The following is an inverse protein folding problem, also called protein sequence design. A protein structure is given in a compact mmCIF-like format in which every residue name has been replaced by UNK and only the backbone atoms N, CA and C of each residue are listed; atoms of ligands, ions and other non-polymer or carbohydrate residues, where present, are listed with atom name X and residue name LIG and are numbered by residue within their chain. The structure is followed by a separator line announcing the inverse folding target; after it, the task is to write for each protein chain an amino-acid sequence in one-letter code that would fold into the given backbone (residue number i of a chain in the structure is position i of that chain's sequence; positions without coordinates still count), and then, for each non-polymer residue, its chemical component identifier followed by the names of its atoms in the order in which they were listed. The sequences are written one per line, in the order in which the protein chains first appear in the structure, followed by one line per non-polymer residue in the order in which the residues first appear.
data_IF_140560746564
#
_entry.id   IF_140560746564
#
_cell.length_a   1.000
_cell.length_b   1.000
_cell.length_c   1.000
_cell.angle_alpha   90.00
_cell.angle_beta   90.00
_cell.angle_gamma   90.00
#
_symmetry.space_group_name_H-M   'P 1'
#
loop_
_entity.id
_entity.type
_entity.pdbx_description
1 polymer ?
#
# COMPACT_ATOMS: atom_id res chain seq x y z
N UNK A 1 -8.02 -17.35 0.38
CA UNK A 1 -8.10 -15.95 0.22
C UNK A 1 -9.37 -15.90 0.96
N UNK A 2 -9.67 -14.78 1.70
CA UNK A 2 -11.36 -14.28 2.26
C UNK A 2 -11.90 -13.48 1.62
N UNK A 3 -13.04 -13.13 1.22
CA UNK A 3 -13.64 -11.03 0.28
C UNK A 3 -14.35 -11.04 1.55
N UNK A 4 -14.60 -10.17 1.82
CA UNK A 4 -15.42 -9.37 2.54
C UNK A 4 -16.11 -8.25 1.67
N UNK A 5 -17.54 -8.29 1.60
CA UNK A 5 -18.32 -7.28 0.94
C UNK A 5 -18.49 -6.14 2.29
N UNK A 6 -18.58 -4.79 2.22
CA UNK A 6 -19.11 -4.34 3.24
C UNK A 6 -20.37 -3.20 2.32
N UNK A 7 -20.81 -2.47 3.12
CA UNK A 7 -21.90 -1.68 2.40
C UNK A 7 -21.38 -0.65 1.51
N UNK A 8 -20.30 0.33 1.87
CA UNK A 8 -19.66 1.71 1.40
C UNK A 8 -18.37 1.74 1.62
N UNK A 9 -17.58 2.81 0.93
CA UNK A 9 -16.46 3.08 1.69
C UNK A 9 -15.98 3.61 3.06
N UNK A 10 -16.68 4.00 3.90
CA UNK A 10 -17.08 3.92 5.42
C UNK A 10 -16.83 2.38 5.93
N UNK A 11 -17.90 1.60 5.71
CA UNK A 11 -17.68 0.25 6.20
C UNK A 11 -16.52 -0.30 5.55
N UNK A 12 -16.19 -0.33 4.67
CA UNK A 12 -14.77 -1.00 4.28
C UNK A 12 -13.15 -0.60 4.54
N UNK A 13 -13.73 0.32 4.79
CA UNK A 13 -12.29 1.81 6.02
C UNK A 13 -12.04 1.28 6.92
N UNK A 14 -13.29 0.94 8.01
CA UNK A 14 -13.73 0.21 9.67
C UNK A 14 -13.61 -1.14 9.75
N UNK A 15 -13.82 -2.03 8.39
CA UNK A 15 -13.71 -3.55 8.39
C UNK A 15 -11.91 -3.47 8.35
N UNK A 16 -11.09 -2.81 7.40
CA UNK A 16 -9.82 -3.02 7.27
C UNK A 16 -9.39 -2.24 8.57
N UNK A 17 -9.58 -1.31 9.14
CA UNK A 17 -9.09 -1.09 10.25
C UNK A 17 -9.04 -1.91 11.12
N UNK A 18 -10.14 -2.67 11.70
CA UNK A 18 -10.69 -3.79 12.05
C UNK A 18 -9.27 -4.75 12.18
N UNK A 19 -9.02 -5.20 11.11
CA UNK A 19 -7.94 -6.12 10.67
C UNK A 19 -6.75 -5.79 11.04
N UNK A 20 -5.77 -4.38 10.51
CA UNK A 20 -5.08 -3.78 11.12
C UNK A 20 -5.07 -3.59 13.15
N UNK A 21 -6.09 -3.15 13.45
CA UNK A 21 -6.26 -3.46 14.65
C UNK A 21 -5.92 -4.23 15.54
N UNK A 22 -6.67 -5.46 14.90
CA UNK A 22 -6.38 -6.67 15.79
C UNK A 22 -4.64 -7.55 15.69
N UNK A 23 -3.89 -7.48 14.68
CA UNK A 23 -2.67 -7.40 14.12
C UNK A 23 -2.11 -6.76 15.52
N UNK A 24 -1.96 -5.23 15.33
CA UNK A 24 -1.41 -4.60 16.61
C UNK A 24 -1.81 -4.82 17.67
N UNK A 25 -3.27 -5.50 18.17
CA UNK A 25 -3.47 -5.67 19.38
C UNK A 25 -2.18 -7.30 19.83
N UNK A 26 -2.89 -8.19 18.64
CA UNK A 26 -2.38 -9.51 19.12
C UNK A 26 -0.62 -10.01 18.44
N UNK A 27 0.14 -8.85 18.42
CA UNK A 27 1.54 -8.25 18.01
C UNK A 27 2.07 -7.30 18.31
N UNK A 28 2.06 -6.53 19.10
CA UNK A 28 2.39 -5.33 19.76
C UNK A 28 3.62 -5.04 18.54
N UNK A 29 5.07 -5.58 18.27
CA UNK A 29 6.06 -5.35 17.85
C UNK A 29 5.77 -5.91 16.56
N UNK A 30 4.33 -5.66 15.95
CA UNK A 30 4.28 -6.31 14.20
C UNK A 30 4.77 -5.26 13.42
N UNK A 31 5.22 -5.80 11.97
CA UNK A 31 5.35 -4.78 11.01
C UNK A 31 4.62 -4.88 10.23
N UNK A 32 3.92 -3.43 9.86
CA UNK A 32 2.99 -3.16 9.06
C UNK A 32 3.40 -2.59 7.80
N UNK A 33 3.15 -3.38 6.39
CA UNK A 33 3.34 -2.87 4.98
C UNK A 33 2.01 -1.78 4.64
N UNK A 34 2.33 -0.47 4.39
CA UNK A 34 1.32 0.27 4.49
C UNK A 34 1.80 0.74 2.72
N UNK A 35 0.26 1.57 2.62
CA UNK A 35 -0.12 1.78 1.56
C UNK A 35 -0.51 3.13 1.19
N UNK A 36 -0.18 4.23 0.32
CA UNK A 36 -0.74 5.43 0.33
C UNK A 36 -1.73 5.25 -0.94
N UNK A 37 -2.26 7.02 -1.25
CA UNK A 37 -3.42 7.13 -1.95
C UNK A 37 -4.71 7.18 -1.38
N UNK A 38 -5.91 7.32 -2.09
CA UNK A 38 -6.98 7.60 -1.02
C UNK A 38 -8.20 6.94 -0.80
N UNK A 39 -7.64 5.74 -1.27
CA UNK A 39 -8.60 4.46 -0.66
C UNK A 39 -8.39 4.03 1.02
N UNK A 40 -6.83 3.77 1.42
CA UNK A 40 -6.79 4.07 3.17
C UNK A 40 -6.84 5.33 3.70
N UNK A 41 -7.03 6.60 3.40
CA UNK A 41 -7.17 7.58 4.02
C UNK A 41 -8.27 6.90 5.35
N UNK A 42 -9.25 7.02 5.03
CA UNK A 42 -11.03 6.04 5.93
C UNK A 42 -9.91 4.85 6.83
N UNK A 43 -9.36 3.99 6.53
CA UNK A 43 -8.91 3.16 7.22
C UNK A 43 -7.64 3.51 8.54
N UNK A 44 -6.64 4.59 7.66
CA UNK A 44 -6.01 5.22 8.59
C UNK A 44 -6.65 6.09 9.89
N UNK A 45 -7.75 6.88 9.26
CA UNK A 45 -8.22 7.60 10.29
C UNK A 45 -9.61 6.64 11.26
N UNK A 46 -9.59 5.95 11.09
CA UNK A 46 -10.54 5.14 12.20
C UNK A 46 -9.10 4.40 12.85
N UNK A 47 -7.97 4.27 12.57
CA UNK A 47 -6.76 3.93 13.96
C UNK A 47 -6.24 4.91 14.26
N UNK A 48 -6.80 5.60 13.55
CA UNK A 48 -6.44 7.03 14.57
C UNK A 48 -7.67 7.39 15.84
N UNK A 49 -8.82 7.73 15.12
CA UNK A 49 -9.71 7.54 16.25
C UNK A 49 -9.97 6.72 17.93
N UNK A 50 -9.20 5.15 17.27
CA UNK A 50 -8.99 4.21 18.16
C UNK A 50 -8.03 4.48 19.24
N UNK A 51 -6.63 4.75 18.35
CA UNK A 51 -5.85 5.18 19.23
C UNK A 51 -6.02 6.36 20.20
N UNK A 52 -6.69 6.92 19.96
CA UNK A 52 -7.03 8.75 20.71
C UNK A 52 -8.37 7.99 21.85
N UNK A 53 -8.61 6.72 21.54
CA UNK A 53 -9.96 6.58 22.35
C UNK A 53 -9.28 5.74 23.51
N UNK A 54 -7.65 5.25 23.29
CA UNK A 54 -6.57 4.52 23.96
C UNK A 54 -6.73 2.67 23.73
N UNK A 55 -7.80 2.84 22.56
CA UNK A 55 -7.70 0.95 22.15
C UNK A 55 -6.70 0.69 21.33
N UNK A 56 -5.90 1.03 21.03
CA UNK A 56 -4.91 0.89 20.41
C UNK A 56 -3.48 1.59 20.69
N UNK A 57 -2.14 1.15 20.81
CA UNK A 57 -0.81 1.08 20.95
C UNK A 57 0.38 1.38 20.52
N UNK A 58 0.52 2.00 19.23
CA UNK A 58 1.93 1.54 18.39
C UNK A 58 3.50 2.09 18.45
N UNK A 59 3.43 2.11 19.90
CA UNK A 59 4.62 2.45 20.39
C UNK A 59 6.22 1.42 19.79
N UNK A 60 5.49 -0.19 19.43
CA UNK A 60 6.15 -0.54 19.12
C UNK A 60 6.08 -1.56 18.11
N UNK A 61 5.53 -0.42 16.97
CA UNK A 61 5.07 -1.04 15.70
C UNK A 61 5.92 -0.37 15.09
N UNK A 62 6.50 -1.28 13.49
CA UNK A 62 7.51 -0.47 12.69
C UNK A 62 6.77 -0.73 11.17
N UNK A 63 6.54 -0.27 10.37
CA UNK A 63 6.23 0.30 9.27
C UNK A 63 7.16 0.14 8.16
N UNK A 64 6.70 -0.66 6.78
CA UNK A 64 7.27 -0.51 5.76
C UNK A 64 6.43 0.03 4.81
N UNK A 65 6.28 1.17 3.94
CA UNK A 65 5.56 1.48 2.61
C UNK A 65 6.02 0.72 1.40
N UNK A 66 4.84 0.65 0.79
CA UNK A 66 4.93 0.09 -1.30
C UNK A 66 6.06 0.52 -1.79
N UNK A 67 6.08 2.20 -1.83
CA UNK A 67 6.71 2.87 -2.52
C UNK A 67 6.78 4.17 -2.21
N UNK A 68 7.78 4.89 -2.77
CA UNK A 68 7.82 6.29 -2.54
C UNK A 68 8.27 7.19 -4.47
N UNK A 69 7.79 8.01 -4.32
CA UNK A 69 8.41 9.43 -5.40
C UNK A 69 10.16 9.45 -5.67
N UNK A 70 10.44 9.23 -6.74
CA UNK A 70 12.12 9.11 -6.86
C UNK A 70 12.15 10.91 -7.14
N UNK A 71 13.11 11.63 -6.34
CA UNK A 71 13.36 12.91 -6.49
C UNK A 71 12.64 13.61 -5.32
N UNK A 72 11.56 13.31 -4.74
CA UNK A 72 11.16 13.89 -3.56
C UNK A 72 11.59 13.61 -2.16
N UNK A 73 12.07 14.80 -1.43
CA UNK A 73 12.29 14.75 0.20
C UNK A 73 11.07 13.96 1.12
N UNK A 74 11.62 13.84 1.92
CA UNK A 74 10.28 13.54 2.94
C UNK A 74 10.02 15.06 3.49
N UNK A 75 10.60 16.12 3.50
CA UNK A 75 9.46 17.17 3.55
C UNK A 75 8.80 17.55 2.58
N UNK A 76 9.26 17.18 1.25
CA UNK A 76 8.06 17.67 0.56
C UNK A 76 6.97 17.21 0.30
N UNK A 77 5.66 18.14 0.40
CA UNK A 77 4.25 17.86 0.90
C UNK A 77 3.82 17.08 -0.14
N UNK A 78 4.26 16.34 -1.27
CA UNK A 78 4.09 15.23 -1.93
C UNK A 78 4.34 14.36 -2.17
N UNK A 79 5.74 13.89 -0.89
CA UNK A 79 6.02 13.03 -0.75
C UNK A 79 4.87 11.58 0.00
N UNK A 80 5.45 10.41 -0.30
CA UNK A 80 4.45 9.46 0.51
C UNK A 80 4.81 9.26 1.65
N UNK A 81 6.33 9.46 2.31
CA UNK A 81 6.50 9.81 3.82
C UNK A 81 5.45 11.03 4.68
N UNK A 82 5.42 12.23 3.18
CA UNK A 82 4.56 13.12 4.01
C UNK A 82 3.03 12.72 3.99
N UNK A 83 2.46 12.70 3.19
CA UNK A 83 1.14 11.38 3.46
C UNK A 83 1.25 10.58 4.44
N UNK A 84 1.78 10.09 4.61
CA UNK A 84 1.65 8.58 5.96
C UNK A 84 1.92 9.96 7.00
N UNK A 85 2.81 10.65 7.22
CA UNK A 85 3.05 11.51 8.03
C UNK A 85 1.75 12.14 8.89
N UNK A 86 1.04 12.51 7.65
CA UNK A 86 -0.34 13.22 8.19
C UNK A 86 -1.59 12.61 8.08
N UNK A 87 -1.18 11.60 7.77
CA UNK A 87 -2.53 10.65 7.23
C UNK A 87 -2.65 9.51 8.92
N UNK A 88 -1.53 9.56 9.34
CA UNK A 88 -1.48 8.30 10.35
C UNK A 88 -0.07 8.73 11.60
N UNK A 89 1.19 8.75 11.21
CA UNK A 89 2.12 9.07 12.00
C UNK A 89 2.05 9.73 13.23
N UNK A 90 1.92 11.45 12.77
CA UNK A 90 1.95 12.14 13.47
C UNK A 90 0.74 12.01 14.30
N UNK A 91 -0.43 11.33 14.41
CA UNK A 91 -1.93 11.06 15.27
C UNK A 91 -1.58 10.03 15.80
N UNK A 92 -0.97 9.25 16.27
CA UNK A 92 -0.09 7.74 16.97
C UNK A 92 1.32 8.05 17.46
N UNK A 93 1.55 7.17 18.50
CA UNK A 93 2.30 7.05 19.38
C UNK A 93 3.68 6.26 18.63
N UNK A 94 3.67 6.23 17.32
CA UNK A 94 4.63 5.44 16.56
C UNK A 94 6.21 6.17 16.63
N UNK A 95 6.94 5.60 17.07
CA UNK A 95 8.26 5.85 16.74
C UNK A 95 8.50 5.98 15.09
N UNK A 96 8.86 7.64 15.19
CA UNK A 96 9.35 7.92 13.64
C UNK A 96 10.67 7.18 13.02
N UNK A 97 11.61 6.42 14.12
CA UNK A 97 12.76 6.14 13.46
C UNK A 97 12.44 4.76 12.79
N UNK A 98 10.81 3.99 13.53
CA UNK A 98 10.25 2.77 12.70
C UNK A 98 9.83 2.96 11.61
N UNK A 99 9.92 3.83 10.99
CA UNK A 99 8.52 4.00 9.92
C UNK A 99 9.55 4.33 8.56
N UNK A 100 9.46 3.12 7.58
CA UNK A 100 10.19 3.47 6.65
C UNK A 100 9.49 3.36 5.24
N UNK A 101 10.05 4.36 4.20
CA UNK A 101 9.22 4.51 3.10
C UNK A 101 10.65 3.75 2.34
N UNK A 102 11.23 4.00 0.75
CA UNK A 102 12.20 4.32 -0.27
C UNK A 102 12.86 5.72 -0.05
N UNK A 103 13.99 5.49 0.04
CA UNK A 103 14.38 6.86 -0.53
C UNK A 103 14.62 7.54 -1.76
N UNK A 104 13.52 8.57 -1.55
CA UNK A 104 13.25 9.20 -2.72
C UNK A 104 14.49 10.02 -3.40
N UNK A 105 15.38 10.62 -2.84
CA UNK A 105 16.80 11.34 -2.67
C UNK A 105 17.95 10.70 -3.13
N UNK A 106 18.18 9.29 -2.68
CA UNK A 106 18.97 8.78 -3.23
C UNK A 106 19.47 8.60 -5.24
N UNK A 107 20.64 9.36 -5.52
CA UNK A 107 20.71 9.34 -6.82
C UNK A 107 20.91 8.20 -7.74
N UNK A 108 21.28 7.47 -6.43
CA UNK A 108 21.31 5.55 -7.97
C UNK A 108 20.48 5.20 -7.23
N UNK A 109 19.39 4.55 -8.16
CA UNK A 109 18.10 3.70 -7.87
C UNK A 109 18.14 2.43 -7.85
N UNK A 110 19.62 1.68 -7.92
CA UNK A 110 20.01 0.76 -8.20
C UNK A 110 20.25 0.59 -6.48
N UNK A 111 20.95 1.40 -5.98
CA UNK A 111 20.89 0.61 -4.13
C UNK A 111 20.25 1.81 -3.28
N UNK A 112 19.51 2.54 -3.48
CA UNK A 112 18.23 3.12 -2.75
C UNK A 112 16.98 1.59 -3.05
N UNK A 113 16.90 0.72 -4.25
CA UNK A 113 16.35 -0.56 -4.28
C UNK A 113 17.03 -1.49 -3.06
N UNK A 114 17.95 -1.70 -2.97
CA UNK A 114 18.86 -2.52 -2.51
C UNK A 114 18.52 -2.37 -0.72
N UNK A 115 18.50 -1.16 -0.93
CA UNK A 115 19.18 -0.60 0.42
C UNK A 115 17.53 -0.82 1.15
N UNK A 116 16.39 -0.76 0.48
CA UNK A 116 15.35 -0.73 1.32
C UNK A 116 14.86 -1.89 0.95
N UNK A 117 14.91 -2.96 0.41
CA UNK A 117 15.00 -4.58 0.46
C UNK A 117 15.73 -5.11 1.84
N UNK A 118 16.94 -4.61 2.01
CA UNK A 118 17.66 -4.99 3.18
C UNK A 118 17.04 -4.59 4.18
N UNK A 119 16.62 -3.13 4.23
CA UNK A 119 15.59 -2.90 5.54
C UNK A 119 14.46 -3.50 6.06
N UNK A 120 13.65 -3.62 4.60
CA UNK A 120 12.47 -4.91 4.61
C UNK A 120 12.66 -6.49 5.39
N UNK A 121 14.13 -6.62 4.55
CA UNK A 121 14.47 -8.09 5.30
C UNK A 121 15.01 -8.26 6.56
N UNK A 122 15.40 -7.18 7.26
CA UNK A 122 16.05 -6.83 8.17
C UNK A 122 14.49 -7.29 9.68
N UNK A 123 13.41 -6.48 9.27
CA UNK A 123 12.12 -6.98 9.87
C UNK A 123 12.15 -8.53 9.30
N UNK A 124 12.49 -9.11 8.72
CA UNK A 124 11.57 -10.38 8.01
C UNK A 124 10.38 -10.41 7.49
N UNK A 125 10.35 -8.93 6.72
CA UNK A 125 9.29 -8.78 6.09
C UNK A 125 7.75 -8.00 6.94
N UNK A 126 6.75 -7.90 6.03
CA UNK A 126 5.60 -7.65 6.80
C UNK A 126 4.84 -8.46 7.40
N UNK A 127 4.31 -8.47 8.32
CA UNK A 127 3.26 -9.35 9.24
C UNK A 127 1.85 -9.18 8.86
N UNK A 128 1.72 -8.09 8.05
CA UNK A 128 0.49 -7.37 7.90
C UNK A 128 0.59 -6.32 6.41
N UNK A 129 0.66 -6.49 4.99
CA UNK A 129 0.47 -6.23 3.89
C UNK A 129 -0.71 -5.66 3.44
N UNK A 130 -0.96 -4.35 4.20
CA UNK A 130 -2.25 -3.32 3.14
C UNK A 130 -1.88 -3.00 1.82
N UNK A 131 -2.84 -3.26 0.82
CA UNK A 131 -2.69 -3.05 -0.74
C UNK A 131 -4.04 -2.33 -1.13
N UNK A 132 -4.22 -1.39 -1.91
CA UNK A 132 -4.84 -0.80 -2.86
C UNK A 132 -4.98 -1.57 -3.96
N UNK A 133 -5.46 -1.55 -5.13
CA UNK A 133 -5.96 -1.72 -6.33
C UNK A 133 -6.15 -0.64 -7.46
N UNK A 134 -5.15 -0.79 -8.28
CA UNK A 134 -5.34 -0.04 -9.76
C UNK A 134 -6.60 -0.41 -10.45
N UNK A 135 -6.89 0.51 -11.23
CA UNK A 135 -7.74 0.34 -12.56
C UNK A 135 -7.49 -1.02 -13.30
N UNK A 136 -6.35 -1.12 -13.90
CA UNK A 136 -5.68 -2.02 -14.72
C UNK A 136 -5.06 -3.62 -13.87
N UNK A 137 -5.31 -3.25 -12.60
CA UNK A 137 -4.62 -4.00 -11.61
C UNK A 137 -3.49 -4.07 -10.81
N UNK A 138 -3.07 -2.85 -11.79
CA UNK A 138 -1.37 -2.88 -10.62
C UNK A 138 -2.07 -3.18 -8.67
N UNK A 139 -0.64 -2.79 -8.33
CA UNK A 139 -0.56 -3.13 -6.76
C UNK A 139 1.05 -2.62 -6.37
N UNK A 140 1.43 -2.02 -5.78
CA UNK A 140 1.81 -0.76 -5.77
C UNK A 140 1.87 -0.02 -7.13
N UNK A 141 3.46 -0.06 -7.56
CA UNK A 141 3.43 0.87 -8.96
C UNK A 141 3.66 -0.57 -10.02
N UNK A 142 3.53 -1.80 -9.61
CA UNK A 142 3.47 -2.63 -10.19
C UNK A 142 2.73 -2.99 -11.44
N UNK A 143 2.64 -1.93 -12.58
CA UNK A 143 1.82 -2.16 -13.38
C UNK A 143 1.65 -3.25 -14.46
N UNK A 144 0.84 -3.62 -15.17
CA UNK A 144 0.77 -4.56 -16.38
C UNK A 144 2.03 -4.57 -16.77
N UNK A 145 3.30 -5.86 -17.09
CA UNK A 145 3.90 -6.27 -17.58
C UNK A 145 3.94 -7.91 -18.49
N UNK A 146 5.49 -8.22 -18.59
CA UNK A 146 5.44 -9.33 -19.14
C UNK A 146 6.15 -10.46 -18.34
N UNK A 147 6.46 -9.79 -17.03
CA UNK A 147 7.22 -10.57 -15.88
C UNK A 147 6.33 -10.13 -14.13
N UNK A 148 6.42 -10.91 -13.47
CA UNK A 148 6.27 -10.77 -12.27
C UNK A 148 7.84 -9.53 -11.29
N UNK A 149 7.48 -8.48 -11.30
CA UNK A 149 9.29 -7.57 -10.44
C UNK A 149 9.06 -8.74 -8.99
N UNK A 150 10.75 -9.21 -9.02
CA UNK A 150 10.87 -9.60 -7.87
C UNK A 150 11.23 -8.59 -6.41
N UNK A 151 11.48 -8.01 -6.38
CA UNK A 151 12.72 -7.44 -5.48
C UNK A 151 11.72 -6.00 -5.96
N UNK A 152 12.31 -4.98 -5.04
CA UNK A 152 12.35 -3.32 -5.15
C UNK A 152 12.79 -2.23 -6.27
N UNK A 153 12.33 -1.92 -6.78
CA UNK A 153 13.13 -1.64 -8.06
C UNK A 153 12.59 -0.02 -8.64
N UNK A 154 12.82 0.46 -9.22
CA UNK A 154 12.71 2.10 -9.72
C UNK A 154 11.90 2.06 -11.73
N UNK A 155 10.97 2.30 -11.62
CA UNK A 155 9.74 2.57 -12.67
C UNK A 155 9.73 3.52 -12.82
N UNK A 156 9.67 3.50 -14.11
CA UNK A 156 8.77 4.99 -15.19
C UNK A 156 7.24 5.01 -15.12
N UNK A 157 6.82 6.25 -14.64
CA UNK A 157 5.31 6.33 -14.18
C UNK A 157 5.01 6.39 -15.61
N UNK A 158 3.36 5.95 -15.48
CA UNK A 158 2.65 6.05 -17.30
C UNK A 158 2.03 7.42 -17.03
N UNK A 159 1.97 7.97 -18.82
CA UNK A 159 1.13 9.13 -18.61
C UNK A 159 0.26 9.09 -18.06
N UNK A 160 -1.09 7.84 -17.83
CA UNK A 160 -1.87 7.96 -17.03
C UNK A 160 -1.80 8.07 -15.36
N UNK A 161 -0.97 7.76 -15.28
CA UNK A 161 -0.27 7.86 -13.38
C UNK A 161 0.11 9.17 -13.27
N UNK A 162 0.85 9.94 -14.23
CA UNK A 162 1.43 11.42 -13.79
C UNK A 162 0.34 12.32 -14.16
N UNK A 163 -0.55 11.89 -15.00
CA UNK A 163 -1.69 12.53 -14.88
C UNK A 163 -3.28 12.43 -14.03
N UNK A 164 -3.07 11.42 -13.53
CA UNK A 164 -4.27 11.41 -12.23
C UNK A 164 -3.54 11.87 -10.89
N UNK A 165 -2.27 12.16 -10.81
CA UNK A 165 -1.50 12.58 -9.81
C UNK A 165 -1.32 14.10 -10.00
N UNK A 166 -1.20 14.70 -10.99
CA UNK A 166 -1.22 16.00 -11.50
C UNK A 166 -1.63 17.08 -10.56
N UNK A 167 -3.22 16.50 -9.96
CA UNK A 167 -3.92 17.19 -9.58
C UNK A 167 -3.39 17.42 -7.45
N UNK A 168 -2.42 16.98 -7.59
CA UNK A 168 -2.06 17.17 -6.29
C UNK A 168 -0.35 18.15 -6.08
N UNK A 169 0.11 18.98 -7.53
CA UNK A 169 0.85 19.16 -8.41
C UNK A 169 0.79 20.38 -8.47
N UNK A 170 1.37 21.81 -8.39
CA UNK A 170 1.36 22.95 -9.15
C UNK A 170 0.85 23.19 -10.46
N UNK A 171 2.36 22.21 -10.98
CA UNK A 171 2.22 21.76 -12.54
C UNK A 171 2.59 20.55 -12.74
N UNK A 172 1.98 19.88 -14.19
CA UNK A 172 2.33 18.44 -14.40
C UNK A 172 3.56 18.42 -14.30
N UNK A 173 4.35 19.60 -15.09
CA UNK A 173 6.29 19.46 -14.99
C UNK A 173 6.49 19.14 -13.55
N UNK A 174 6.01 19.43 -12.79
CA UNK A 174 6.41 18.76 -11.44
C UNK A 174 6.28 17.58 -10.89
N UNK A 175 5.14 16.65 -11.60
CA UNK A 175 4.80 15.31 -10.80
C UNK A 175 6.11 14.56 -11.67
N UNK A 176 6.62 13.56 -10.31
CA UNK A 176 7.49 13.01 -10.76
C UNK A 176 7.28 11.84 -11.50
N UNK A 177 8.51 11.57 -12.56
CA UNK A 177 8.05 10.58 -13.68
C UNK A 177 8.85 9.35 -13.35
N UNK A 178 9.26 9.00 -11.97
CA UNK A 178 9.64 7.98 -11.28
C UNK A 178 9.39 7.70 -10.25
N UNK A 179 9.09 6.35 -9.67
CA UNK A 179 8.75 5.87 -8.24
C UNK A 179 9.89 4.80 -7.97
N UNK A 180 10.52 4.38 -6.75
CA UNK A 180 10.63 3.31 -6.02
C UNK A 180 9.42 2.93 -5.55
N UNK A 181 9.30 1.04 -6.25
CA UNK A 181 7.94 0.11 -5.78
C UNK A 181 8.52 -1.12 -5.19
N UNK A 182 8.18 -1.84 -4.22
CA UNK A 182 8.63 -2.58 -3.14
C UNK A 182 7.96 -4.07 -5.07
N UNK A 183 8.75 -4.82 -4.96
CA UNK A 183 8.14 -5.83 -6.24
C UNK A 183 6.74 -6.75 -5.46
N UNK A 184 6.68 -7.34 -6.66
CA UNK A 184 5.91 -8.23 -6.62
C UNK A 184 6.45 -9.61 -5.85
N UNK A 185 7.82 -9.74 -5.82
CA UNK A 185 7.54 -11.03 -4.42
C UNK A 185 8.17 -10.79 -3.40
N UNK A 186 8.51 -9.36 -3.30
CA UNK A 186 8.30 -8.62 -2.25
C UNK A 186 7.27 -8.73 -1.31
N UNK A 187 6.24 -8.06 -1.95
CA UNK A 187 4.93 -7.98 -1.30
C UNK A 187 4.52 -9.43 -0.89
N UNK A 188 4.76 -10.24 -1.70
CA UNK A 188 3.90 -12.03 -1.27
C UNK A 188 4.71 -12.93 -0.39
N UNK A 189 6.29 -11.73 0.19
CA UNK A 189 6.84 -12.30 1.45
C UNK A 189 6.29 -12.28 2.67
N UNK A 190 5.10 -11.19 2.68
CA UNK A 190 4.19 -10.51 4.17
C UNK A 190 3.57 -11.58 4.59
N UNK A 191 3.58 -12.10 5.52
CA UNK A 191 2.70 -13.24 6.39
C UNK A 191 1.34 -13.22 5.72
N UNK A 192 0.62 -12.25 6.16
CA UNK A 192 -0.93 -11.94 5.28
C UNK A 192 -0.72 -10.64 4.54
N UNK A 193 -2.01 -10.86 3.94
CA UNK A 193 -2.43 -9.85 2.84
C UNK A 193 -3.60 -9.63 2.89
N UNK A 194 -3.76 -7.90 3.12
CA UNK A 194 -5.06 -6.82 3.35
C UNK A 194 -5.16 -6.04 1.91
N UNK A 195 -6.14 -6.55 0.44
CA UNK A 195 -6.24 -6.07 -0.14
C UNK A 195 -7.60 -5.11 0.11
N UNK A 196 -7.75 -3.48 -0.21
CA UNK A 196 -8.67 -2.99 0.05
C UNK A 196 -9.27 -2.40 -1.45
N UNK A 197 -10.10 -2.35 -1.78
CA UNK A 197 -10.81 -1.18 -3.28
C UNK A 197 -12.57 -0.94 -2.47
N UNK A 198 -12.59 0.28 -2.79
CA UNK A 198 -14.12 0.76 -3.11
C UNK A 198 -14.54 1.59 -4.48
N UNK A 199 -15.80 1.12 -4.57
CA UNK A 199 -16.10 2.58 -6.12
C UNK A 199 -15.96 1.16 -7.27
N UNK A 200 -17.30 1.60 -8.41
CA UNK A 200 -17.83 0.90 -9.45
C UNK A 200 -16.79 1.10 -10.28
N UNK A 201 -15.57 1.49 -10.38
CA UNK A 201 -14.61 2.09 -10.84
C UNK A 201 -13.41 1.03 -11.13
N UNK A 202 -13.40 0.31 -9.90
CA UNK A 202 -12.81 -0.98 -9.17
C UNK A 202 -13.22 -2.95 -9.74
N UNK A 203 -14.54 -2.59 -10.23
CA UNK A 203 -15.34 -3.73 -9.98
C UNK A 203 -14.73 -4.62 -11.06
N UNK A 204 -13.90 -4.19 -12.33
CA UNK A 204 -13.45 -4.95 -13.31
C UNK A 204 -12.17 -5.54 -12.44
N UNK A 205 -11.62 -4.52 -12.49
CA UNK A 205 -9.93 -4.82 -11.73
C UNK A 205 -10.12 -6.10 -10.86
N UNK A 206 -11.04 -5.64 -9.62
CA UNK A 206 -11.25 -6.96 -8.89
C UNK A 206 -11.76 -8.21 -9.39
N UNK A 207 -12.59 -7.97 -10.28
CA UNK A 207 -13.25 -9.37 -10.79
C UNK A 207 -11.76 -10.32 -11.41
N UNK A 208 -10.91 -9.38 -12.29
CA UNK A 208 -9.99 -9.77 -13.17
C UNK A 208 -8.85 -10.29 -12.30
N UNK A 209 -8.85 -9.56 -10.93
CA UNK A 209 -7.80 -9.86 -10.30
C UNK A 209 -8.05 -11.48 -9.34
N UNK A 210 -9.28 -11.46 -8.72
CA UNK A 210 -9.79 -12.31 -7.89
C UNK A 210 -10.39 -13.84 -8.76
N UNK A 211 -10.78 -13.56 -9.95
CA UNK A 211 -11.52 -15.01 -10.52
C UNK A 211 -10.94 -14.96 -12.36
N UNK A 212 -10.03 -14.24 -12.33
CA UNK A 212 -9.27 -14.10 -13.95
C UNK A 212 -7.43 -15.48 -14.07
N UNK A 213 -7.31 -15.93 -14.85
CA UNK A 213 -6.06 -16.33 -14.50
C UNK A 213 -4.85 -15.49 -13.93
N UNK A 214 -3.88 -16.12 -13.48
CA UNK A 214 -2.91 -15.10 -12.56
C UNK A 214 -1.32 -14.92 -13.81
N UNK A 215 -1.47 -13.61 -13.80
CA UNK A 215 -0.71 -13.25 -15.17
C UNK A 215 -0.34 -11.90 -14.91
N UNK A 216 1.20 -11.75 -15.06
CA UNK A 216 1.68 -10.50 -14.90
C UNK A 216 0.55 -9.51 -15.66
N UNK A 217 0.13 -9.38 -16.69
CA UNK A 217 -0.50 -8.29 -16.99
C UNK A 217 -2.05 -7.83 -16.36
N UNK A 218 -1.69 -8.65 -14.90
CA UNK A 218 -3.24 -8.59 -14.49
C UNK A 218 -2.60 -8.71 -13.29
N UNK A 219 -1.78 -7.86 -12.51
CA UNK A 219 -0.44 -7.97 -11.09
C UNK A 219 -0.69 -7.98 -9.66
N UNK A 220 -2.48 -7.71 -9.64
CA UNK A 220 -2.85 -8.27 -8.19
C UNK A 220 -3.48 -9.67 -8.34
N UNK A 221 -3.53 -10.58 -9.77
CA UNK A 221 -3.87 -11.86 -9.80
C UNK A 221 -2.75 -12.84 -9.00
N UNK A 222 -1.75 -12.40 -8.43
CA UNK A 222 -0.57 -13.17 -8.11
C UNK A 222 -1.46 -13.70 -6.68
N UNK A 223 -1.88 -12.39 -6.21
CA UNK A 223 -2.42 -12.84 -4.73
C UNK A 223 -3.70 -14.09 -4.60
N UNK A 224 -4.35 -14.45 -6.02
CA UNK A 224 -4.30 -16.26 -5.50
C UNK A 224 -4.13 -16.68 -5.32
N UNK A 225 -2.00 -17.07 -5.19
CA UNK A 225 -1.55 -17.63 -4.93
C UNK A 225 -0.75 -17.77 -3.69
N UNK A 226 -1.02 -16.20 -2.72
CA UNK A 226 -0.49 -16.60 -1.90
C UNK A 226 -1.43 -16.88 -0.45
N UNK A 227 -0.73 -17.29 0.79
CA UNK A 227 -1.75 -18.84 1.37
C UNK A 227 -2.83 -17.61 2.39
N UNK A 228 -2.48 -16.05 2.67
CA UNK A 228 -3.35 -15.30 3.61
C UNK A 228 -4.09 -14.55 3.13
N UNK A 229 -4.73 -14.24 2.32
CA UNK A 229 -5.58 -12.86 1.75
C UNK A 229 -6.61 -12.74 2.46
N UNK A 230 -6.80 -11.35 2.56
CA UNK A 230 -8.29 -10.89 3.35
C UNK A 230 -8.14 -9.76 1.85
N UNK A 231 -9.45 -9.88 1.57
CA UNK A 231 -9.75 -8.91 0.75
C UNK A 231 -11.33 -8.11 0.94
N UNK A 232 -11.24 -6.69 1.11
CA UNK A 232 -12.21 -6.14 2.08
C UNK A 232 -13.00 -5.20 0.54
N UNK A 233 -14.01 -5.44 0.32
CA UNK A 233 -14.30 -4.24 -0.91
C UNK A 233 -15.85 -3.88 -0.23
N UNK A 234 -16.34 -2.36 -1.07
CA UNK A 234 -17.50 -2.25 -1.08
C UNK A 234 -18.29 -2.82 -1.84
N UNK A 235 -19.73 -2.47 -1.36
CA UNK A 235 -20.64 -3.35 -2.39
C UNK A 235 -20.35 -2.99 -3.94
N UNK A 236 -20.32 -1.81 -3.93
CA UNK A 236 -19.92 -0.87 -5.57
C UNK A 236 -18.11 -1.66 -6.56
N UNK A 237 -17.81 -1.34 -5.30
CA UNK A 237 -16.16 -2.56 -5.82
C UNK A 237 -16.54 -4.11 -6.20
N UNK A 238 -17.71 -4.40 -5.25
CA UNK A 238 -18.11 -5.94 -5.49
C UNK A 238 -18.71 -6.29 -6.68
N UNK A 239 -19.30 -5.65 -7.48
CA UNK A 239 -20.48 -5.86 -8.41
C UNK A 239 -20.50 -6.61 -9.21
N UNK A 240 -19.46 -6.96 -9.87
CA UNK A 240 -18.85 -7.97 -10.85
C UNK A 240 -18.63 -9.60 -10.51
N UNK A 241 -18.18 -9.61 -9.18
CA UNK A 241 -17.77 -10.83 -8.44
C UNK A 241 -18.82 -11.71 -8.26
#
# INVERSE_FOLDING_TARGET
MKIIVTKDYNDMSRKAANIISAQIITKPNCVLGLATGSTPIGTYAQLVDWYKKGDLDFSQVSTVNLDEYRGLDHDNDQSYYYFMLNHLFKHVNIDLDRTNVPDGTDPDPVKACEKYEEIVKSYGGADLQLLGLGHNGHIGFNEPADEFPKFTHCVDLTESTINANARFFEKIEDVPTQAYTMGIGTIMRAKRILLIASGADKAEAVKKALQGPVMPQMPASILQLHPDVTVVLDEAAASLL
#
